data_IF_995172988314
#
_entry.id   IF_995172988314
#
_cell.length_a   1.000
_cell.length_b   1.000
_cell.length_c   1.000
_cell.angle_alpha   90.00
_cell.angle_beta   90.00
_cell.angle_gamma   90.00
#
_symmetry.space_group_name_H-M   'P 1'
#
loop_
_entity.id
_entity.type
_entity.pdbx_description
1 polymer ?
#
# COMPACT_ATOMS: atom_id res chain seq x y z
N UNK A 1 -10.83 7.61 9.00
CA UNK A 1 -9.92 7.66 7.87
C UNK A 1 -10.11 5.96 7.10
N UNK A 2 -10.19 6.10 5.55
CA UNK A 2 -9.89 4.85 4.88
C UNK A 2 -8.57 4.52 4.42
N UNK A 3 -7.66 3.41 4.56
CA UNK A 3 -6.45 3.13 3.53
C UNK A 3 -6.59 1.90 2.73
N UNK A 4 -6.62 2.30 1.58
CA UNK A 4 -6.39 1.24 0.24
C UNK A 4 -5.09 1.02 -0.57
N UNK A 5 -4.62 0.12 -0.41
CA UNK A 5 -3.84 -0.11 -1.95
C UNK A 5 -4.10 0.16 -3.44
N UNK A 6 -5.96 -0.25 -3.69
CA UNK A 6 -6.37 -0.07 -4.74
C UNK A 6 -7.42 0.77 -4.36
N UNK A 7 -7.70 2.08 -5.04
CA UNK A 7 -8.48 3.28 -4.97
C UNK A 7 -10.19 2.54 -5.73
N UNK A 8 -10.01 1.34 -7.10
CA UNK A 8 -11.08 1.04 -7.73
C UNK A 8 -11.46 0.37 -6.86
N UNK A 9 -11.29 -0.46 -5.97
CA UNK A 9 -12.03 -1.27 -5.05
C UNK A 9 -12.92 -0.41 -3.96
N UNK A 10 -12.79 0.59 -3.93
CA UNK A 10 -13.45 1.42 -2.61
C UNK A 10 -14.75 2.24 -3.48
N UNK A 11 -16.16 2.23 -2.69
CA UNK A 11 -17.32 2.60 -3.00
C UNK A 11 -17.11 3.57 -3.55
N UNK A 12 -17.35 4.40 -4.67
CA UNK A 12 -17.52 5.80 -4.98
C UNK A 12 -18.28 6.93 -3.97
N UNK A 13 -19.60 6.54 -3.41
CA UNK A 13 -20.29 6.74 -2.22
C UNK A 13 -19.02 7.14 -1.14
N UNK A 14 -18.58 6.45 -0.65
CA UNK A 14 -17.23 6.63 0.84
C UNK A 14 -16.44 7.46 0.08
N UNK A 15 -15.84 6.96 -1.31
CA UNK A 15 -14.83 8.06 -1.65
C UNK A 15 -14.84 9.43 -2.06
N UNK A 16 -16.50 9.53 -2.46
CA UNK A 16 -16.77 11.30 -2.85
C UNK A 16 -17.18 12.09 -0.96
N UNK A 17 -17.29 10.98 -0.24
CA UNK A 17 -17.26 12.09 0.95
C UNK A 17 -16.08 11.99 1.82
N UNK A 18 -14.87 12.03 1.24
CA UNK A 18 -13.75 11.77 2.29
C UNK A 18 -13.16 13.41 1.19
N UNK A 19 -13.06 14.57 2.17
CA UNK A 19 -12.66 15.93 1.90
C UNK A 19 -11.39 15.91 1.68
N UNK A 20 -9.97 14.96 2.27
CA UNK A 20 -8.90 14.85 2.07
C UNK A 20 -8.38 13.42 1.11
N UNK A 21 -7.23 13.90 0.71
CA UNK A 21 -6.60 12.54 0.36
C UNK A 21 -4.92 13.10 0.19
N UNK A 22 -4.45 11.53 0.89
CA UNK A 22 -3.28 11.29 0.71
C UNK A 22 -3.29 9.93 -0.13
N UNK A 23 -2.19 10.43 -1.69
CA UNK A 23 -2.13 9.61 -2.67
C UNK A 23 -0.50 9.08 -2.64
N UNK A 24 -0.07 8.36 -2.27
CA UNK A 24 1.13 7.84 -2.54
C UNK A 24 1.52 7.02 -4.13
N UNK A 25 2.47 6.82 -4.36
CA UNK A 25 2.49 6.46 -6.02
C UNK A 25 1.78 5.43 -6.41
N UNK A 26 1.18 5.52 -7.56
CA UNK A 26 -0.30 4.63 -8.21
C UNK A 26 0.40 4.63 -9.62
N UNK A 27 0.83 2.59 -9.81
CA UNK A 27 0.97 2.81 -11.17
C UNK A 27 -0.10 1.78 -11.80
N UNK A 28 -0.71 1.41 -11.20
CA UNK A 28 -2.34 0.62 -12.31
C UNK A 28 -3.18 1.70 -12.75
N UNK A 29 -3.36 1.42 -14.13
CA UNK A 29 -4.04 2.83 -14.92
C UNK A 29 -5.13 2.69 -14.52
N UNK A 30 -6.06 1.90 -14.06
CA UNK A 30 -7.94 1.51 -13.74
C UNK A 30 -7.75 2.07 -12.40
N UNK A 31 -6.58 2.07 -11.50
CA UNK A 31 -6.63 3.13 -10.31
C UNK A 31 -6.64 4.73 -10.57
N UNK A 32 -5.62 5.11 -11.38
CA UNK A 32 -5.54 6.66 -11.87
C UNK A 32 -6.71 7.59 -12.43
N UNK A 33 -7.49 6.03 -13.30
CA UNK A 33 -8.02 6.82 -14.53
C UNK A 33 -9.45 6.61 -13.29
N UNK A 34 -9.64 6.07 -12.06
CA UNK A 34 -10.49 6.26 -10.87
C UNK A 34 -10.16 7.13 -9.99
N UNK A 35 -8.90 7.64 -9.04
CA UNK A 35 -8.74 8.67 -8.81
C UNK A 35 -9.22 10.23 -9.67
N UNK A 36 -8.69 10.03 -10.74
CA UNK A 36 -8.88 11.38 -11.60
C UNK A 36 -10.59 11.30 -12.09
N UNK A 37 -11.15 10.65 -12.16
CA UNK A 37 -12.57 10.60 -12.14
C UNK A 37 -13.09 11.41 -11.27
N UNK A 38 -12.53 10.81 -10.26
CA UNK A 38 -13.73 11.56 -8.44
C UNK A 38 -13.02 12.82 -8.25
N UNK A 39 -11.94 13.12 -8.97
CA UNK A 39 -11.37 14.41 -8.00
C UNK A 39 -11.87 15.19 -8.93
N UNK A 40 -11.93 16.69 -8.48
CA UNK A 40 -12.03 18.23 -8.98
C UNK A 40 -11.16 18.48 -10.26
N UNK A 41 -11.51 18.74 -11.65
CA UNK A 41 -10.60 19.03 -12.76
C UNK A 41 -10.03 20.12 -12.26
N UNK A 42 -9.90 20.74 -11.45
CA UNK A 42 -8.70 21.93 -10.97
C UNK A 42 -7.71 21.29 -10.22
N UNK A 43 -7.54 19.73 -10.06
CA UNK A 43 -6.44 19.25 -9.54
C UNK A 43 -6.22 17.63 -10.32
N UNK A 44 -7.09 17.46 -11.65
CA UNK A 44 -7.01 16.71 -12.72
C UNK A 44 -5.70 16.39 -12.91
N UNK A 45 -4.83 17.42 -13.47
CA UNK A 45 -3.49 17.43 -13.90
C UNK A 45 -2.49 17.30 -13.28
N UNK A 46 -2.33 17.33 -11.64
CA UNK A 46 -1.71 16.91 -10.58
C UNK A 46 -1.56 16.05 -10.55
N UNK A 47 -2.68 14.80 -10.54
CA UNK A 47 -3.01 13.77 -10.67
C UNK A 47 -2.08 13.00 -11.92
N UNK A 48 -1.75 13.30 -12.62
CA UNK A 48 -0.83 12.49 -13.71
C UNK A 48 0.52 12.47 -13.13
N UNK A 49 0.94 13.11 -11.44
CA UNK A 49 2.12 13.11 -11.48
C UNK A 49 2.10 11.24 -10.43
N UNK A 50 1.01 11.18 -10.21
CA UNK A 50 0.85 10.20 -8.97
C UNK A 50 1.70 8.96 -9.98
N UNK A 51 1.90 8.51 -10.80
CA UNK A 51 3.13 6.86 -11.30
C UNK A 51 4.17 7.48 -11.41
N UNK A 52 4.67 8.44 -11.22
CA UNK A 52 6.00 9.02 -10.98
C UNK A 52 6.46 9.40 -9.63
N UNK A 53 5.68 9.93 -8.47
CA UNK A 53 5.86 9.48 -7.59
C UNK A 53 7.16 8.56 -7.16
N UNK A 54 8.15 8.99 -6.04
CA UNK A 54 9.41 8.32 -5.32
C UNK A 54 8.77 7.47 -4.40
N UNK A 55 9.47 6.95 -3.92
CA UNK A 55 9.32 5.77 -2.29
C UNK A 55 9.15 7.07 -1.36
N UNK A 56 8.12 7.54 -0.20
CA UNK A 56 7.97 8.34 0.44
C UNK A 56 7.35 9.41 0.21
N UNK A 57 7.08 9.40 -1.41
CA UNK A 57 5.97 10.54 -1.82
C UNK A 57 4.89 10.34 -1.78
N UNK A 58 3.92 11.68 -1.45
CA UNK A 58 2.81 11.70 -1.10
C UNK A 58 2.21 12.82 -1.90
N UNK A 59 1.71 12.83 -2.86
CA UNK A 59 0.02 14.25 -3.31
C UNK A 59 -0.98 13.93 -1.89
N UNK A 60 -0.90 15.52 -1.35
CA UNK A 60 -1.79 15.59 -0.35
C UNK A 60 -2.99 16.46 -1.26
N UNK A 61 -4.41 16.32 -1.32
CA UNK A 61 -5.27 17.36 -2.18
C UNK A 61 -6.35 17.06 -0.59
N UNK A 62 -6.83 18.61 -0.75
CA UNK A 62 -8.32 18.63 -0.26
C UNK A 62 -8.77 20.01 1.01
N UNK A 63 -9.15 19.77 1.46
CA UNK A 63 -9.16 20.81 2.53
C UNK A 63 -8.46 21.02 3.60
N UNK A 64 -7.73 20.37 4.26
CA UNK A 64 -6.55 20.61 4.97
C UNK A 64 -5.43 21.67 4.39
N UNK A 65 -4.99 21.64 2.92
CA UNK A 65 -3.92 22.48 2.32
C UNK A 65 -4.67 23.36 1.09
N UNK A 66 -4.20 24.54 0.89
CA UNK A 66 -4.85 25.12 0.35
C UNK A 66 -4.53 25.18 -1.10
N UNK A 67 -3.23 24.48 -1.45
CA UNK A 67 -3.07 24.10 -2.63
C UNK A 67 -2.17 22.72 -2.95
N UNK A 68 -3.08 21.74 -3.33
CA UNK A 68 -2.33 20.48 -4.13
C UNK A 68 -0.91 20.21 -3.75
N UNK A 69 -0.37 19.39 -3.22
CA UNK A 69 1.39 19.58 -2.70
C UNK A 69 2.36 17.94 -2.83
N UNK A 70 2.90 17.86 -2.89
CA UNK A 70 3.73 16.62 -3.05
C UNK A 70 4.84 16.86 -1.34
N UNK A 71 4.59 16.14 -0.69
CA UNK A 71 5.40 15.89 0.54
C UNK A 71 6.43 14.50 0.52
N UNK A 72 7.45 15.05 0.71
CA UNK A 72 8.75 13.55 1.44
C UNK A 72 7.65 13.42 2.69
N UNK A 73 7.65 11.66 2.91
CA UNK A 73 7.24 11.65 4.38
C UNK A 73 8.41 11.10 4.58
N UNK A 74 8.54 11.46 5.78
CA UNK A 74 10.20 11.21 7.02
C UNK A 74 9.97 10.20 6.85
N UNK A 75 11.10 9.44 7.37
CA UNK A 75 11.68 7.76 7.79
C UNK A 75 11.60 7.74 9.09
N UNK A 76 10.60 6.76 9.69
CA UNK A 76 10.44 6.74 11.04
C UNK A 76 11.67 5.98 11.48
N UNK A 77 11.55 6.70 12.93
CA UNK A 77 12.69 6.59 14.03
C UNK A 77 12.42 4.66 14.13
N UNK A 78 10.99 4.14 14.60
CA UNK A 78 11.20 2.45 15.05
C UNK A 78 10.65 2.32 13.85
N UNK A 79 11.31 1.49 12.86
CA UNK A 79 10.88 0.69 11.69
C UNK A 79 10.13 -0.11 12.49
N UNK A 80 9.39 -1.16 11.38
CA UNK A 80 8.45 -2.09 11.60
C UNK A 80 9.73 -3.41 11.47
N UNK A 81 9.67 -4.32 12.30
CA UNK A 81 10.77 -5.40 12.15
C UNK A 81 9.94 -6.53 11.47
N UNK A 82 9.81 -5.73 10.14
CA UNK A 82 9.00 -6.68 8.80
C UNK A 82 10.18 -6.55 8.06
N UNK A 83 11.41 -7.30 7.97
CA UNK A 83 12.42 -8.25 7.23
C UNK A 83 11.63 -8.84 5.58
N UNK A 84 12.44 -8.52 4.51
CA UNK A 84 12.31 -9.28 3.44
C UNK A 84 13.09 -10.21 3.57
N UNK A 85 12.26 -11.45 3.14
CA UNK A 85 12.97 -13.18 3.09
C UNK A 85 14.14 -12.85 1.97
N UNK A 86 15.46 -13.23 2.39
CA UNK A 86 16.60 -13.04 1.41
C UNK A 86 16.33 -14.13 0.75
N UNK A 87 15.22 -14.67 0.01
CA UNK A 87 15.10 -15.92 -1.00
C UNK A 87 16.68 -16.71 -0.90
N UNK A 88 17.18 -16.27 -1.77
CA UNK A 88 18.86 -16.42 -2.14
C UNK A 88 19.49 -16.97 -1.14
N UNK A 89 19.61 -16.63 0.06
CA UNK A 89 19.85 -16.85 1.16
C UNK A 89 19.27 -18.38 1.81
N UNK A 90 18.27 -17.78 1.83
CA UNK A 90 17.23 -19.00 2.73
C UNK A 90 17.25 -20.34 1.94
N UNK A 91 17.18 -20.21 0.48
CA UNK A 91 17.35 -21.42 -0.87
C UNK A 91 18.67 -22.00 -0.31
N UNK A 92 19.85 -21.41 0.13
CA UNK A 92 21.13 -21.84 0.23
C UNK A 92 21.32 -22.34 1.56
N UNK A 93 19.90 -22.67 2.54
CA UNK A 93 20.29 -23.41 3.92
C UNK A 93 19.72 -24.50 3.40
N UNK A 94 20.66 -25.70 4.21
CA UNK A 94 20.41 -27.10 4.55
C UNK A 94 18.72 -27.31 4.94
N UNK A 95 18.08 -28.63 4.65
CA UNK A 95 17.40 -29.15 4.83
C UNK A 95 16.88 -29.04 6.34
N UNK A 96 15.71 -28.45 6.76
CA UNK A 96 15.42 -29.06 8.15
C UNK A 96 15.06 -30.17 7.82
N UNK A 97 15.80 -31.31 8.87
CA UNK A 97 14.87 -32.64 8.64
C UNK A 97 13.96 -32.33 9.92
N UNK A 98 12.49 -32.51 9.03
CA UNK A 98 11.29 -32.91 10.01
C UNK A 98 11.09 -34.37 10.16
N UNK A 99 11.13 -34.48 12.01
CA UNK A 99 10.66 -35.61 12.12
C UNK A 99 9.07 -35.77 12.35
N UNK A 100 8.52 -36.74 10.54
CA UNK A 100 7.35 -37.03 10.57
C UNK A 100 6.46 -37.62 11.69
N UNK A 101 6.85 -38.28 11.92
CA UNK A 101 6.06 -39.29 12.54
C UNK A 101 5.94 -38.95 14.09
N UNK A 102 6.91 -37.62 14.88
CA UNK A 102 6.04 -36.70 16.15
C UNK A 102 5.33 -35.87 15.46
N UNK A 103 4.71 -35.24 14.18
CA UNK A 103 3.56 -34.62 13.93
C UNK A 103 2.86 -35.66 14.00
N UNK A 104 3.00 -36.51 12.92
CA UNK A 104 1.87 -37.85 12.51
C UNK A 104 0.95 -37.68 14.18
N UNK A 105 1.75 -38.38 15.20
CA UNK A 105 1.41 -38.80 16.61
C UNK A 105 0.50 -37.26 17.40
N UNK A 106 0.88 -36.18 16.81
CA UNK A 106 0.70 -35.05 17.62
C UNK A 106 -0.73 -34.92 17.04
N UNK A 107 -0.88 -35.15 15.59
CA UNK A 107 -2.29 -35.21 14.95
C UNK A 107 -3.01 -36.25 14.97
N UNK A 108 -2.68 -37.33 15.58
CA UNK A 108 -3.40 -38.49 15.90
C UNK A 108 -4.26 -38.21 17.50
N UNK A 109 -3.61 -37.22 18.10
CA UNK A 109 -3.95 -37.07 19.26
C UNK A 109 -5.27 -36.10 19.66
N UNK A 110 -5.63 -35.50 18.52
CA UNK A 110 -6.31 -34.05 18.43
C UNK A 110 -8.23 -34.94 17.86
N UNK A 111 -7.93 -36.04 17.65
CA UNK A 111 -9.23 -36.78 16.89
C UNK A 111 -9.47 -37.94 18.44
#
# INVERSE_FOLDING_TARGET
>A
MIVSQRPSEISETIFSQCNNFIAMRLTNPSDQQYVKRLMPDSVSAITDTLPVLERQEALIIGDCIPIPTIVRIKDLTDKPDSKDIHFRTEWKKDWVSIAFDSLIKNMKKEI
#
